data_IF_709535604701
#
_entry.id   IF_709535604701
#
_cell.length_a   1.000
_cell.length_b   1.000
_cell.length_c   1.000
_cell.angle_alpha   90.00
_cell.angle_beta   90.00
_cell.angle_gamma   90.00
#
_symmetry.space_group_name_H-M   'P 1'
#
loop_
_entity.id
_entity.type
_entity.pdbx_description
1 polymer ?
2 polymer ?
3 water ?
#
loop_
_entity_poly.entity_id
_entity_poly.type
_entity_poly.pdbx_seq_one_letter_code
_entity_poly.pdbx_strand_id
2 'polyribonucleotide' 'UGUUGUAUA' ?
#
# COMPACT_ATOMS: atom_id res chain seq x y z
N UNK A 24 2.18 20.53 -37.14
CA UNK A 24 1.27 21.20 -36.23
C UNK A 24 1.96 22.16 -35.27
N UNK A 25 3.22 21.86 -34.95
CA UNK A 25 3.98 22.68 -34.02
C UNK A 25 4.45 23.98 -34.68
N UNK A 26 4.49 25.04 -33.88
CA UNK A 26 5.07 26.28 -34.31
C UNK A 26 6.55 26.09 -34.64
N UNK A 27 7.09 27.01 -35.43
CA UNK A 27 8.52 26.97 -35.71
C UNK A 27 9.33 27.20 -34.44
N UNK A 28 8.86 28.08 -33.56
CA UNK A 28 9.57 28.36 -32.32
C UNK A 28 9.68 27.11 -31.45
N UNK A 29 8.58 26.38 -31.28
CA UNK A 29 8.63 25.17 -30.47
C UNK A 29 9.51 24.12 -31.12
N UNK A 30 9.35 23.93 -32.43
CA UNK A 30 10.15 22.94 -33.15
C UNK A 30 11.64 23.24 -33.02
N UNK A 31 12.03 24.51 -33.19
CA UNK A 31 13.43 24.88 -33.08
C UNK A 31 13.94 24.73 -31.64
N UNK A 32 13.14 25.16 -30.65
CA UNK A 32 13.53 24.98 -29.26
C UNK A 32 13.75 23.50 -28.94
N UNK A 33 12.95 22.62 -29.54
CA UNK A 33 13.12 21.19 -29.32
C UNK A 33 14.41 20.68 -29.96
N UNK A 34 14.75 21.21 -31.15
CA UNK A 34 15.85 20.67 -31.94
C UNK A 34 17.19 21.34 -31.64
N UNK A 35 17.38 21.83 -30.41
CA UNK A 35 18.63 22.33 -29.81
C UNK A 35 18.92 23.81 -30.12
N UNK A 36 18.08 24.50 -30.88
CA UNK A 36 18.29 25.93 -31.04
C UNK A 36 17.87 26.68 -29.78
N UNK A 37 18.24 27.95 -29.72
CA UNK A 37 17.99 28.80 -28.56
C UNK A 37 18.42 28.20 -27.23
N UNK A 38 19.72 27.82 -27.10
CA UNK A 38 20.18 27.30 -25.80
C UNK A 38 20.15 28.31 -24.68
N UNK A 39 19.83 29.58 -24.97
CA UNK A 39 19.65 30.60 -23.95
C UNK A 39 18.21 31.12 -23.92
N UNK A 40 17.26 30.33 -24.42
CA UNK A 40 15.87 30.77 -24.50
C UNK A 40 15.38 31.20 -23.13
N UNK A 41 14.68 32.33 -23.10
CA UNK A 41 14.14 32.89 -21.88
C UNK A 41 12.63 32.94 -21.95
N UNK A 42 12.00 33.08 -20.78
CA UNK A 42 10.56 33.07 -20.68
C UNK A 42 9.92 34.13 -21.56
N UNK A 43 10.52 35.33 -21.59
CA UNK A 43 9.91 36.43 -22.33
C UNK A 43 9.95 36.19 -23.83
N UNK A 44 10.90 35.38 -24.30
CA UNK A 44 11.00 35.14 -25.74
C UNK A 44 9.86 34.27 -26.25
N UNK A 45 9.26 33.43 -25.40
CA UNK A 45 8.25 32.50 -25.87
C UNK A 45 6.87 33.08 -25.64
N UNK A 46 6.81 34.41 -25.52
CA UNK A 46 5.54 35.12 -25.44
C UNK A 46 4.62 34.68 -26.58
N UNK A 47 3.35 34.51 -26.26
CA UNK A 47 2.37 34.03 -27.22
C UNK A 47 2.41 32.54 -27.49
N UNK A 48 3.35 31.80 -26.91
CA UNK A 48 3.46 30.37 -27.12
C UNK A 48 3.35 29.58 -25.82
N UNK A 49 2.88 30.20 -24.74
CA UNK A 49 2.88 29.51 -23.44
C UNK A 49 1.94 28.30 -23.45
N UNK A 50 0.75 28.44 -24.06
CA UNK A 50 -0.18 27.33 -24.09
C UNK A 50 0.38 26.15 -24.88
N UNK A 51 1.04 26.42 -26.00
CA UNK A 51 1.60 25.34 -26.80
C UNK A 51 2.78 24.68 -26.09
N UNK A 52 3.70 25.50 -25.56
CA UNK A 52 4.83 24.95 -24.81
C UNK A 52 4.36 24.10 -23.64
N UNK A 53 3.31 24.56 -22.94
CA UNK A 53 2.79 23.82 -21.79
C UNK A 53 2.27 22.44 -22.17
N UNK A 54 1.71 22.30 -23.38
CA UNK A 54 1.20 21.02 -23.85
C UNK A 54 2.26 20.21 -24.60
N UNK A 55 3.52 20.60 -24.47
CA UNK A 55 4.65 19.91 -25.07
C UNK A 55 5.53 19.32 -23.97
N UNK A 56 6.10 18.15 -24.24
CA UNK A 56 6.91 17.46 -23.25
C UNK A 56 8.07 18.33 -22.77
N UNK A 57 8.83 18.91 -23.69
CA UNK A 57 9.98 19.71 -23.30
C UNK A 57 9.64 21.19 -23.12
N UNK A 58 8.63 21.69 -23.83
CA UNK A 58 8.16 23.04 -23.57
C UNK A 58 7.65 23.21 -22.15
N UNK A 59 7.08 22.15 -21.57
CA UNK A 59 6.51 22.25 -20.23
C UNK A 59 7.61 22.29 -19.17
N UNK A 60 8.59 21.40 -19.27
CA UNK A 60 9.71 21.43 -18.34
C UNK A 60 10.46 22.75 -18.41
N UNK A 61 10.55 23.33 -19.62
CA UNK A 61 11.17 24.65 -19.77
C UNK A 61 10.44 25.69 -18.93
N UNK A 62 9.12 25.79 -19.11
CA UNK A 62 8.35 26.76 -18.36
C UNK A 62 8.45 26.49 -16.86
N UNK A 63 8.42 25.22 -16.46
CA UNK A 63 8.50 24.89 -15.03
C UNK A 63 9.84 25.33 -14.44
N UNK A 64 10.94 25.02 -15.11
CA UNK A 64 12.25 25.43 -14.64
C UNK A 64 12.38 26.94 -14.63
N UNK A 65 11.98 27.58 -15.73
CA UNK A 65 12.10 29.03 -15.84
C UNK A 65 11.27 29.73 -14.78
N UNK A 66 10.10 29.20 -14.45
CA UNK A 66 9.26 29.80 -13.43
C UNK A 66 9.95 29.86 -12.08
N UNK A 67 10.83 28.89 -11.80
CA UNK A 67 11.41 28.78 -10.46
C UNK A 67 12.28 29.98 -10.14
N UNK A 68 13.06 30.46 -11.11
CA UNK A 68 13.91 31.63 -10.93
C UNK A 68 13.39 32.84 -11.70
N UNK A 69 12.10 32.88 -12.00
CA UNK A 69 11.52 34.01 -12.72
C UNK A 69 10.99 35.04 -11.73
N UNK A 70 11.04 36.30 -12.14
CA UNK A 70 10.52 37.38 -11.32
C UNK A 70 9.00 37.31 -11.27
N UNK A 71 8.38 37.95 -10.27
CA UNK A 71 6.92 38.05 -10.27
C UNK A 71 6.35 38.68 -11.52
N UNK A 72 7.12 39.55 -12.19
CA UNK A 72 6.66 40.14 -13.44
C UNK A 72 6.56 39.07 -14.53
N UNK A 73 7.60 38.25 -14.66
CA UNK A 73 7.57 37.18 -15.65
C UNK A 73 6.44 36.20 -15.35
N UNK A 74 6.42 35.65 -14.13
CA UNK A 74 5.40 34.68 -13.73
C UNK A 74 4.00 35.16 -14.09
N UNK A 75 3.72 36.47 -13.92
CA UNK A 75 2.39 36.99 -14.24
C UNK A 75 2.12 36.97 -15.74
N UNK A 76 3.15 37.21 -16.56
CA UNK A 76 2.97 37.13 -18.01
C UNK A 76 2.63 35.72 -18.44
N UNK A 77 3.34 34.72 -17.90
CA UNK A 77 2.98 33.32 -18.12
C UNK A 77 1.54 33.08 -17.70
N UNK A 78 1.17 33.57 -16.51
CA UNK A 78 -0.14 33.25 -15.94
C UNK A 78 -1.27 33.77 -16.81
N UNK A 79 -1.10 34.95 -17.42
CA UNK A 79 -2.14 35.53 -18.26
C UNK A 79 -2.39 34.70 -19.51
N UNK A 80 -1.41 33.96 -20.00
CA UNK A 80 -1.60 33.17 -21.21
C UNK A 80 -2.27 31.82 -20.94
N UNK A 81 -2.29 31.37 -19.67
CA UNK A 81 -2.88 30.07 -19.35
C UNK A 81 -4.22 30.17 -18.64
N UNK A 82 -4.62 31.36 -18.15
CA UNK A 82 -5.76 31.43 -17.24
C UNK A 82 -7.06 31.04 -17.95
N UNK A 83 -7.30 31.63 -19.11
CA UNK A 83 -8.54 31.40 -19.82
C UNK A 83 -8.74 29.91 -20.06
N UNK A 84 -7.76 29.27 -20.68
CA UNK A 84 -7.82 27.84 -20.96
C UNK A 84 -7.14 27.00 -19.89
N UNK A 85 -7.25 27.38 -18.61
CA UNK A 85 -6.49 26.66 -17.59
C UNK A 85 -6.97 25.21 -17.46
N UNK A 86 -8.29 25.00 -17.56
CA UNK A 86 -8.82 23.64 -17.46
C UNK A 86 -8.14 22.72 -18.46
N UNK A 87 -7.96 23.21 -19.70
CA UNK A 87 -7.32 22.40 -20.74
C UNK A 87 -5.93 21.95 -20.32
N UNK A 88 -5.22 22.80 -19.58
CA UNK A 88 -3.96 22.42 -19.02
C UNK A 88 -4.10 21.40 -17.89
N UNK A 89 -5.11 21.55 -17.07
CA UNK A 89 -5.28 20.67 -15.91
C UNK A 89 -5.48 19.23 -16.33
N UNK A 90 -6.07 19.00 -17.50
CA UNK A 90 -6.35 17.65 -17.98
C UNK A 90 -5.36 17.22 -19.06
N UNK A 91 -4.19 17.85 -19.11
CA UNK A 91 -3.15 17.54 -20.09
C UNK A 91 -2.00 16.79 -19.44
N UNK A 92 -1.42 15.85 -20.19
CA UNK A 92 -0.34 15.01 -19.67
C UNK A 92 0.89 15.85 -19.33
N UNK A 93 1.07 16.96 -20.02
CA UNK A 93 2.21 17.83 -19.77
C UNK A 93 1.86 19.17 -19.12
N UNK A 94 0.67 19.71 -19.40
CA UNK A 94 0.34 21.03 -18.88
C UNK A 94 0.00 21.03 -17.41
N UNK A 95 -0.43 19.88 -16.87
CA UNK A 95 -0.91 19.85 -15.49
C UNK A 95 0.20 20.22 -14.51
N UNK A 96 1.47 19.98 -14.88
CA UNK A 96 2.57 20.42 -14.02
C UNK A 96 2.64 21.93 -13.93
N UNK A 97 2.33 22.63 -15.03
CA UNK A 97 2.37 24.09 -15.00
C UNK A 97 1.30 24.62 -14.06
N UNK A 98 0.08 24.12 -14.20
CA UNK A 98 -0.98 24.49 -13.26
C UNK A 98 -0.55 24.22 -11.84
N UNK A 99 0.08 23.07 -11.60
CA UNK A 99 0.50 22.73 -10.24
C UNK A 99 1.53 23.72 -9.70
N UNK A 100 2.42 24.20 -10.58
CA UNK A 100 3.43 25.18 -10.15
C UNK A 100 2.76 26.44 -9.58
N UNK A 101 1.77 26.96 -10.28
CA UNK A 101 1.10 28.17 -9.82
C UNK A 101 0.29 27.92 -8.55
N UNK A 102 -0.33 26.75 -8.41
CA UNK A 102 -1.02 26.44 -7.16
C UNK A 102 -0.06 26.39 -5.97
N UNK A 103 1.23 26.16 -6.21
CA UNK A 103 2.17 26.06 -5.11
C UNK A 103 3.08 27.27 -4.97
N UNK A 104 3.39 27.98 -6.06
CA UNK A 104 4.36 29.06 -6.01
C UNK A 104 3.84 30.34 -6.66
N UNK A 105 2.52 30.43 -6.89
CA UNK A 105 1.94 31.64 -7.45
C UNK A 105 1.42 32.56 -6.36
N UNK A 106 1.00 33.76 -6.78
CA UNK A 106 0.43 34.70 -5.84
C UNK A 106 -0.92 34.22 -5.33
N UNK A 107 -1.33 34.77 -4.19
CA UNK A 107 -2.68 34.49 -3.69
C UNK A 107 -3.72 34.76 -4.77
N UNK A 108 -3.60 35.89 -5.47
CA UNK A 108 -4.58 36.21 -6.50
C UNK A 108 -4.56 35.19 -7.64
N UNK A 109 -3.39 34.62 -7.93
CA UNK A 109 -3.29 33.61 -8.97
C UNK A 109 -3.92 32.29 -8.53
N UNK A 110 -3.58 31.85 -7.32
CA UNK A 110 -4.25 30.66 -6.77
C UNK A 110 -5.76 30.81 -6.81
N UNK A 111 -6.26 32.01 -6.47
CA UNK A 111 -7.70 32.20 -6.37
C UNK A 111 -8.36 32.26 -7.74
N UNK A 112 -7.69 32.86 -8.73
CA UNK A 112 -8.25 32.87 -10.07
C UNK A 112 -8.33 31.46 -10.64
N UNK A 113 -7.33 30.62 -10.35
CA UNK A 113 -7.38 29.24 -10.82
C UNK A 113 -8.48 28.45 -10.11
N UNK A 114 -8.66 28.68 -8.81
CA UNK A 114 -9.77 28.05 -8.11
C UNK A 114 -11.11 28.44 -8.74
N UNK A 115 -11.23 29.69 -9.20
CA UNK A 115 -12.47 30.11 -9.86
C UNK A 115 -12.70 29.36 -11.16
N UNK A 116 -11.65 29.14 -11.96
CA UNK A 116 -11.82 28.35 -13.18
C UNK A 116 -12.25 26.93 -12.86
N UNK A 117 -11.89 26.43 -11.67
CA UNK A 117 -12.25 25.08 -11.24
C UNK A 117 -13.70 24.98 -10.78
N UNK A 118 -14.30 26.08 -10.34
CA UNK A 118 -15.61 26.04 -9.71
C UNK A 118 -16.65 25.40 -10.61
N UNK A 119 -17.38 24.42 -10.08
CA UNK A 119 -18.35 23.65 -10.84
C UNK A 119 -17.76 22.49 -11.62
N UNK A 120 -16.45 22.27 -11.56
CA UNK A 120 -15.81 21.21 -12.31
C UNK A 120 -14.95 20.32 -11.43
N UNK A 121 -15.01 20.49 -10.10
CA UNK A 121 -14.14 19.74 -9.20
C UNK A 121 -14.29 18.23 -9.44
N UNK A 122 -15.53 17.76 -9.58
CA UNK A 122 -15.76 16.34 -9.77
C UNK A 122 -15.08 15.82 -11.04
N UNK A 123 -15.25 16.53 -12.15
CA UNK A 123 -14.63 16.10 -13.41
C UNK A 123 -13.12 16.02 -13.27
N UNK A 124 -12.52 17.00 -12.60
CA UNK A 124 -11.08 16.98 -12.41
C UNK A 124 -10.66 15.85 -11.48
N UNK A 125 -11.42 15.60 -10.42
CA UNK A 125 -11.02 14.57 -9.45
C UNK A 125 -11.15 13.17 -10.04
N UNK A 126 -12.01 13.00 -11.04
CA UNK A 126 -12.14 11.75 -11.79
C UNK A 126 -11.14 11.63 -12.92
N UNK A 127 -10.28 12.63 -13.12
CA UNK A 127 -9.44 12.69 -14.31
C UNK A 127 -8.02 12.32 -13.94
N UNK A 128 -7.33 11.62 -14.86
CA UNK A 128 -6.00 11.10 -14.58
C UNK A 128 -5.03 12.22 -14.20
N UNK A 129 -5.09 13.37 -14.88
CA UNK A 129 -4.23 14.50 -14.53
C UNK A 129 -4.94 15.54 -13.68
N UNK A 130 -6.25 15.71 -13.87
CA UNK A 130 -6.99 16.66 -13.05
C UNK A 130 -6.91 16.36 -11.57
N UNK A 131 -6.80 15.07 -11.20
CA UNK A 131 -6.80 14.73 -9.78
C UNK A 131 -5.52 15.17 -9.09
N UNK A 132 -4.41 15.24 -9.84
CA UNK A 132 -3.20 15.84 -9.29
C UNK A 132 -3.41 17.33 -9.01
N UNK A 133 -4.06 18.03 -9.93
CA UNK A 133 -4.29 19.45 -9.74
C UNK A 133 -5.19 19.70 -8.54
N UNK A 134 -6.20 18.84 -8.34
CA UNK A 134 -7.12 19.02 -7.22
C UNK A 134 -6.39 18.85 -5.90
N UNK A 135 -5.50 17.85 -5.81
CA UNK A 135 -4.76 17.62 -4.58
C UNK A 135 -3.83 18.77 -4.27
N UNK A 136 -3.16 19.32 -5.29
CA UNK A 136 -2.33 20.49 -5.10
C UNK A 136 -3.15 21.68 -4.64
N UNK A 137 -4.27 21.94 -5.30
CA UNK A 137 -5.13 23.05 -4.90
C UNK A 137 -5.59 22.90 -3.45
N UNK A 138 -6.05 21.71 -3.07
CA UNK A 138 -6.53 21.50 -1.70
C UNK A 138 -5.45 21.82 -0.67
N UNK A 139 -4.19 21.72 -1.04
CA UNK A 139 -3.09 21.90 -0.11
C UNK A 139 -2.64 23.34 0.05
N UNK A 140 -2.91 24.23 -0.91
CA UNK A 140 -2.29 25.55 -0.90
C UNK A 140 -3.23 26.74 -1.07
N UNK A 141 -4.50 26.53 -1.38
CA UNK A 141 -5.45 27.64 -1.42
C UNK A 141 -5.98 27.88 -0.02
N UNK A 142 -6.56 29.05 0.28
CA UNK A 142 -7.05 29.32 1.64
C UNK A 142 -8.28 28.49 1.98
N UNK A 143 -8.65 28.59 3.26
CA UNK A 143 -9.64 27.68 3.85
C UNK A 143 -11.01 27.83 3.22
N UNK A 144 -11.48 29.08 3.04
CA UNK A 144 -12.78 29.27 2.42
C UNK A 144 -12.84 28.63 1.04
N UNK A 145 -11.70 28.56 0.34
CA UNK A 145 -11.68 27.95 -0.99
C UNK A 145 -11.52 26.44 -0.91
N UNK A 146 -10.74 25.95 0.07
CA UNK A 146 -10.70 24.52 0.33
C UNK A 146 -12.10 23.98 0.62
N UNK A 147 -12.83 24.66 1.50
CA UNK A 147 -14.16 24.19 1.87
C UNK A 147 -15.15 24.30 0.72
N UNK A 148 -15.02 25.34 -0.13
CA UNK A 148 -15.84 25.39 -1.34
C UNK A 148 -15.53 24.21 -2.24
N UNK A 149 -14.25 23.88 -2.40
CA UNK A 149 -13.85 22.77 -3.26
C UNK A 149 -14.31 21.44 -2.68
N UNK A 150 -14.07 21.21 -1.39
CA UNK A 150 -14.51 19.99 -0.73
C UNK A 150 -16.03 19.86 -0.72
N UNK A 151 -16.75 20.99 -0.63
CA UNK A 151 -18.21 20.94 -0.70
C UNK A 151 -18.68 20.33 -2.01
N UNK A 152 -18.02 20.67 -3.12
CA UNK A 152 -18.35 20.04 -4.40
C UNK A 152 -18.15 18.54 -4.35
N UNK A 153 -17.14 18.07 -3.60
CA UNK A 153 -16.79 16.66 -3.58
C UNK A 153 -17.73 15.85 -2.69
N UNK A 154 -18.19 16.43 -1.58
CA UNK A 154 -19.03 15.69 -0.65
C UNK A 154 -20.32 15.21 -1.28
N UNK A 155 -20.76 15.86 -2.36
CA UNK A 155 -21.94 15.40 -3.09
C UNK A 155 -21.68 14.14 -3.91
N UNK A 156 -20.43 13.70 -4.01
CA UNK A 156 -20.09 12.59 -4.90
C UNK A 156 -19.10 11.63 -4.24
N UNK A 157 -19.12 11.55 -2.91
CA UNK A 157 -18.14 10.72 -2.22
C UNK A 157 -18.22 9.26 -2.67
N UNK A 158 -19.44 8.75 -2.88
CA UNK A 158 -19.60 7.35 -3.26
C UNK A 158 -18.86 7.04 -4.55
N UNK A 159 -19.07 7.86 -5.58
CA UNK A 159 -18.36 7.66 -6.84
C UNK A 159 -16.85 7.85 -6.64
N UNK A 160 -16.44 8.89 -5.92
CA UNK A 160 -15.02 9.18 -5.77
C UNK A 160 -14.28 8.04 -5.08
N UNK A 161 -14.86 7.48 -4.03
CA UNK A 161 -14.20 6.43 -3.27
C UNK A 161 -13.87 5.22 -4.13
N UNK A 162 -14.72 4.89 -5.11
CA UNK A 162 -14.50 3.76 -5.98
C UNK A 162 -13.79 4.09 -7.29
N UNK A 163 -13.41 5.35 -7.52
CA UNK A 163 -12.80 5.70 -8.80
C UNK A 163 -11.28 5.52 -8.74
N UNK A 164 -10.71 5.14 -9.88
CA UNK A 164 -9.27 4.89 -9.93
C UNK A 164 -8.43 6.15 -9.70
N UNK A 165 -9.00 7.33 -9.90
CA UNK A 165 -8.30 8.58 -9.58
C UNK A 165 -8.91 9.32 -8.40
N UNK A 166 -10.25 9.36 -8.31
CA UNK A 166 -10.92 10.03 -7.21
C UNK A 166 -10.61 9.45 -5.85
N UNK A 167 -10.20 8.18 -5.78
CA UNK A 167 -9.87 7.62 -4.48
C UNK A 167 -8.64 8.28 -3.88
N UNK A 168 -7.74 8.77 -4.73
CA UNK A 168 -6.57 9.50 -4.22
C UNK A 168 -6.96 10.85 -3.66
N UNK A 169 -7.98 11.50 -4.25
CA UNK A 169 -8.45 12.77 -3.73
C UNK A 169 -9.13 12.59 -2.38
N UNK A 170 -9.91 11.51 -2.22
CA UNK A 170 -10.54 11.22 -0.94
C UNK A 170 -9.50 10.92 0.12
N UNK A 171 -8.49 10.12 -0.23
CA UNK A 171 -7.41 9.84 0.73
C UNK A 171 -6.66 11.11 1.10
N UNK A 172 -6.53 12.06 0.18
CA UNK A 172 -5.84 13.31 0.50
C UNK A 172 -6.59 14.07 1.58
N UNK A 173 -7.91 14.18 1.44
CA UNK A 173 -8.72 14.80 2.48
C UNK A 173 -8.53 14.06 3.80
N UNK A 174 -8.50 12.72 3.77
CA UNK A 174 -8.38 11.98 5.02
C UNK A 174 -7.03 12.18 5.67
N UNK A 175 -5.97 12.39 4.89
CA UNK A 175 -4.65 12.57 5.47
C UNK A 175 -4.36 13.99 5.90
N UNK A 176 -4.93 15.00 5.22
CA UNK A 176 -4.61 16.39 5.52
C UNK A 176 -5.80 17.32 5.65
N UNK A 177 -7.02 16.84 5.38
CA UNK A 177 -8.18 17.70 5.46
C UNK A 177 -8.55 18.03 6.90
N UNK A 178 -9.70 18.72 7.03
CA UNK A 178 -10.04 19.00 8.41
C UNK A 178 -10.99 17.93 8.95
N UNK A 179 -10.95 17.72 10.27
CA UNK A 179 -11.72 16.62 10.87
C UNK A 179 -13.18 16.57 10.45
N UNK A 180 -13.82 17.73 10.31
CA UNK A 180 -15.23 17.75 9.91
C UNK A 180 -15.42 17.09 8.55
N UNK A 181 -14.45 17.27 7.64
CA UNK A 181 -14.56 16.67 6.32
C UNK A 181 -14.27 15.18 6.35
N UNK A 182 -13.28 14.76 7.13
CA UNK A 182 -13.03 13.33 7.32
C UNK A 182 -14.27 12.63 7.83
N UNK A 183 -14.97 13.24 8.79
CA UNK A 183 -16.16 12.65 9.35
C UNK A 183 -17.22 12.40 8.29
N UNK A 184 -17.37 13.33 7.36
CA UNK A 184 -18.37 13.16 6.31
C UNK A 184 -18.00 11.99 5.40
N UNK A 185 -16.71 11.80 5.14
CA UNK A 185 -16.26 10.68 4.31
C UNK A 185 -16.50 9.35 5.04
N UNK A 186 -16.29 9.34 6.35
CA UNK A 186 -16.56 8.15 7.15
C UNK A 186 -18.04 7.78 7.06
N UNK A 187 -18.92 8.78 7.04
CA UNK A 187 -20.36 8.50 7.04
C UNK A 187 -20.78 7.78 5.76
N UNK A 188 -20.15 8.12 4.63
CA UNK A 188 -20.48 7.41 3.39
C UNK A 188 -19.94 5.99 3.41
N UNK A 189 -18.82 5.78 4.10
CA UNK A 189 -18.24 4.44 4.21
C UNK A 189 -18.89 3.64 5.32
N UNK A 190 -19.43 4.32 6.33
CA UNK A 190 -20.12 3.69 7.44
C UNK A 190 -21.28 2.84 6.93
N UNK A 191 -21.09 1.52 6.90
CA UNK A 191 -22.13 0.63 6.45
C UNK A 191 -21.67 -0.29 5.33
N UNK A 192 -20.68 0.15 4.55
CA UNK A 192 -20.17 -0.63 3.44
C UNK A 192 -18.71 -1.04 3.64
N UNK A 193 -18.27 -1.15 4.89
CA UNK A 193 -16.86 -1.45 5.15
C UNK A 193 -16.48 -2.77 4.51
N UNK A 194 -17.31 -3.80 4.71
CA UNK A 194 -16.98 -5.11 4.19
C UNK A 194 -16.90 -5.10 2.67
N UNK A 195 -17.88 -4.49 2.01
CA UNK A 195 -17.92 -4.51 0.55
C UNK A 195 -16.82 -3.64 -0.04
N UNK A 196 -16.61 -2.45 0.51
CA UNK A 196 -15.59 -1.57 -0.06
C UNK A 196 -14.19 -2.03 0.25
N UNK A 197 -14.00 -2.80 1.33
CA UNK A 197 -12.69 -3.37 1.63
C UNK A 197 -12.26 -4.39 0.59
N UNK A 198 -13.21 -4.98 -0.14
CA UNK A 198 -12.92 -5.91 -1.20
C UNK A 198 -12.81 -5.25 -2.57
N UNK A 199 -12.73 -3.92 -2.62
CA UNK A 199 -12.71 -3.17 -3.87
C UNK A 199 -11.29 -2.66 -4.09
N UNK A 200 -10.79 -2.84 -5.32
CA UNK A 200 -9.39 -2.53 -5.60
C UNK A 200 -9.04 -1.09 -5.20
N UNK A 201 -9.89 -0.12 -5.56
CA UNK A 201 -9.56 1.27 -5.27
C UNK A 201 -10.08 1.72 -3.90
N UNK A 202 -11.34 1.39 -3.59
CA UNK A 202 -11.95 1.79 -2.32
C UNK A 202 -11.30 1.17 -1.09
N UNK A 203 -10.68 -0.01 -1.21
CA UNK A 203 -10.02 -0.61 -0.06
C UNK A 203 -8.94 0.30 0.52
N UNK A 204 -8.25 1.07 -0.32
CA UNK A 204 -7.28 2.04 0.18
C UNK A 204 -7.94 3.16 0.97
N UNK A 205 -9.15 3.59 0.56
CA UNK A 205 -9.87 4.60 1.33
C UNK A 205 -10.29 4.05 2.70
N UNK A 206 -10.76 2.79 2.74
CA UNK A 206 -11.08 2.17 4.03
C UNK A 206 -9.85 2.18 4.93
N UNK A 207 -8.69 1.86 4.37
CA UNK A 207 -7.44 1.94 5.12
C UNK A 207 -7.22 3.34 5.70
N UNK A 208 -7.33 4.38 4.85
CA UNK A 208 -7.05 5.73 5.34
C UNK A 208 -8.06 6.16 6.40
N UNK A 209 -9.32 5.76 6.24
CA UNK A 209 -10.30 6.00 7.31
C UNK A 209 -9.87 5.34 8.60
N UNK A 210 -9.46 4.08 8.52
CA UNK A 210 -9.10 3.34 9.72
C UNK A 210 -7.87 3.95 10.39
N UNK A 211 -6.96 4.54 9.62
CA UNK A 211 -5.74 5.07 10.21
C UNK A 211 -5.79 6.56 10.52
N UNK A 212 -6.59 7.36 9.80
CA UNK A 212 -6.49 8.81 9.89
C UNK A 212 -7.75 9.53 10.36
N UNK A 213 -8.87 8.84 10.52
CA UNK A 213 -10.08 9.49 11.05
C UNK A 213 -9.99 9.56 12.57
N UNK A 214 -11.07 9.97 13.22
CA UNK A 214 -11.04 10.14 14.67
C UNK A 214 -11.07 8.77 15.37
N UNK A 215 -10.74 8.79 16.67
CA UNK A 215 -10.76 7.56 17.45
C UNK A 215 -12.13 6.90 17.39
N UNK A 216 -13.19 7.70 17.56
CA UNK A 216 -14.55 7.15 17.57
C UNK A 216 -14.89 6.53 16.21
N UNK A 217 -14.54 7.21 15.13
CA UNK A 217 -14.89 6.74 13.80
C UNK A 217 -14.11 5.48 13.44
N UNK A 218 -12.84 5.42 13.83
CA UNK A 218 -12.06 4.21 13.62
C UNK A 218 -12.70 3.01 14.32
N UNK A 219 -13.12 3.21 15.59
CA UNK A 219 -13.72 2.11 16.35
C UNK A 219 -15.04 1.67 15.73
N UNK A 220 -15.84 2.63 15.25
CA UNK A 220 -17.11 2.30 14.63
C UNK A 220 -16.91 1.48 13.37
N UNK A 221 -15.95 1.87 12.54
CA UNK A 221 -15.69 1.11 11.31
C UNK A 221 -15.19 -0.29 11.62
N UNK A 222 -14.30 -0.42 12.60
CA UNK A 222 -13.78 -1.74 12.97
C UNK A 222 -14.88 -2.58 13.59
N UNK A 223 -15.72 -1.96 14.43
CA UNK A 223 -16.80 -2.70 15.07
C UNK A 223 -17.81 -3.21 14.06
N UNK A 224 -17.99 -2.48 12.95
CA UNK A 224 -18.99 -2.86 11.95
C UNK A 224 -18.71 -4.24 11.39
N UNK A 225 -17.44 -4.54 11.07
CA UNK A 225 -17.09 -5.88 10.58
C UNK A 225 -16.92 -6.88 11.70
N UNK A 226 -16.77 -6.42 12.95
CA UNK A 226 -16.76 -7.36 14.08
C UNK A 226 -18.14 -7.92 14.37
N UNK A 227 -19.20 -7.17 14.05
CA UNK A 227 -20.54 -7.53 14.47
C UNK A 227 -21.39 -8.15 13.37
N UNK A 228 -20.87 -8.27 12.16
CA UNK A 228 -21.64 -8.79 11.05
C UNK A 228 -21.04 -10.10 10.54
N UNK A 229 -21.90 -10.93 9.99
CA UNK A 229 -21.49 -12.19 9.38
C UNK A 229 -21.70 -12.13 7.87
N UNK A 230 -20.84 -12.82 7.14
CA UNK A 230 -20.93 -12.93 5.69
C UNK A 230 -21.41 -14.36 5.39
N UNK A 231 -22.73 -14.53 5.44
CA UNK A 231 -23.33 -15.84 5.37
C UNK A 231 -22.81 -16.71 6.50
N UNK A 232 -22.25 -17.88 6.15
CA UNK A 232 -21.68 -18.75 7.19
C UNK A 232 -20.28 -18.36 7.61
N UNK A 233 -19.72 -17.30 7.07
CA UNK A 233 -18.40 -16.82 7.46
C UNK A 233 -18.52 -15.60 8.36
N UNK A 234 -17.54 -15.45 9.25
CA UNK A 234 -17.37 -14.16 9.89
C UNK A 234 -16.83 -13.17 8.86
N UNK A 235 -17.30 -11.92 8.96
CA UNK A 235 -16.89 -10.91 7.99
C UNK A 235 -15.38 -10.73 7.96
N UNK A 236 -14.74 -10.78 9.14
CA UNK A 236 -13.29 -10.55 9.21
C UNK A 236 -12.52 -11.68 8.53
N UNK A 237 -13.01 -12.91 8.67
CA UNK A 237 -12.39 -14.05 8.01
C UNK A 237 -12.45 -13.89 6.51
N UNK A 238 -13.63 -13.51 6.00
CA UNK A 238 -13.77 -13.23 4.57
C UNK A 238 -12.77 -12.16 4.14
N UNK A 239 -12.66 -11.09 4.93
CA UNK A 239 -11.75 -10.01 4.58
C UNK A 239 -10.30 -10.49 4.56
N UNK A 240 -9.94 -11.37 5.50
CA UNK A 240 -8.56 -11.83 5.54
C UNK A 240 -8.23 -12.77 4.40
N UNK A 241 -9.23 -13.37 3.76
CA UNK A 241 -9.03 -14.19 2.57
C UNK A 241 -9.09 -13.39 1.28
N UNK A 242 -9.39 -12.09 1.33
CA UNK A 242 -9.63 -11.33 0.12
C UNK A 242 -8.36 -10.63 -0.36
N UNK A 243 -8.25 -10.54 -1.69
CA UNK A 243 -7.05 -9.99 -2.33
C UNK A 243 -6.78 -8.55 -1.91
N UNK A 244 -7.82 -7.82 -1.52
CA UNK A 244 -7.69 -6.42 -1.09
C UNK A 244 -8.01 -6.21 0.37
N UNK A 245 -9.05 -6.88 0.88
CA UNK A 245 -9.49 -6.65 2.25
C UNK A 245 -8.48 -7.16 3.28
N UNK A 246 -7.57 -8.06 2.89
CA UNK A 246 -6.54 -8.51 3.84
C UNK A 246 -5.63 -7.35 4.25
N UNK A 247 -5.42 -6.37 3.37
CA UNK A 247 -4.64 -5.18 3.72
C UNK A 247 -5.38 -4.31 4.71
N UNK A 248 -6.70 -4.21 4.58
CA UNK A 248 -7.51 -3.46 5.53
C UNK A 248 -7.38 -4.08 6.93
N UNK A 249 -7.52 -5.41 7.03
CA UNK A 249 -7.44 -6.06 8.33
C UNK A 249 -6.07 -5.83 8.96
N UNK A 250 -5.01 -5.88 8.16
CA UNK A 250 -3.68 -5.60 8.69
C UNK A 250 -3.63 -4.20 9.30
N UNK A 251 -4.24 -3.22 8.64
CA UNK A 251 -4.31 -1.89 9.24
C UNK A 251 -5.21 -1.88 10.48
N UNK A 252 -6.34 -2.59 10.43
CA UNK A 252 -7.21 -2.66 11.61
C UNK A 252 -6.50 -3.27 12.80
N UNK A 253 -5.63 -4.25 12.56
CA UNK A 253 -4.84 -4.83 13.63
C UNK A 253 -3.84 -3.82 14.18
N UNK A 254 -3.29 -2.95 13.33
CA UNK A 254 -2.26 -2.01 13.76
C UNK A 254 -2.82 -0.93 14.70
N UNK A 255 -4.05 -0.49 14.46
CA UNK A 255 -4.56 0.72 15.12
C UNK A 255 -5.70 0.44 16.10
N UNK A 256 -6.25 -0.76 16.13
CA UNK A 256 -7.35 -1.04 17.05
C UNK A 256 -6.91 -0.85 18.50
N UNK A 257 -7.74 -0.16 19.28
CA UNK A 257 -7.52 -0.06 20.70
C UNK A 257 -7.63 -1.46 21.34
N UNK A 258 -7.08 -1.64 22.54
CA UNK A 258 -6.93 -3.01 23.09
C UNK A 258 -8.20 -3.85 23.09
N UNK A 259 -9.35 -3.28 23.45
CA UNK A 259 -10.57 -4.08 23.52
C UNK A 259 -10.99 -4.59 22.16
N UNK A 260 -10.99 -3.70 21.16
CA UNK A 260 -11.36 -4.13 19.81
C UNK A 260 -10.30 -5.02 19.21
N UNK A 261 -9.03 -4.75 19.50
CA UNK A 261 -7.93 -5.54 18.98
C UNK A 261 -8.10 -7.02 19.33
N UNK A 262 -8.46 -7.30 20.58
CA UNK A 262 -8.71 -8.69 20.97
C UNK A 262 -9.86 -9.30 20.17
N UNK A 263 -10.88 -8.50 19.83
CA UNK A 263 -11.99 -9.02 19.05
C UNK A 263 -11.55 -9.34 17.63
N UNK A 264 -10.77 -8.45 17.02
CA UNK A 264 -10.25 -8.71 15.68
C UNK A 264 -9.36 -9.95 15.69
N UNK A 265 -8.45 -10.02 16.66
CA UNK A 265 -7.50 -11.12 16.71
C UNK A 265 -8.19 -12.45 17.01
N UNK A 266 -9.32 -12.43 17.72
CA UNK A 266 -10.03 -13.68 17.99
C UNK A 266 -10.49 -14.34 16.70
N UNK A 267 -10.95 -13.54 15.73
CA UNK A 267 -11.30 -14.09 14.43
C UNK A 267 -10.08 -14.70 13.74
N UNK A 268 -8.94 -14.00 13.81
CA UNK A 268 -7.73 -14.53 13.19
C UNK A 268 -7.31 -15.85 13.84
N UNK A 269 -7.28 -15.90 15.17
CA UNK A 269 -6.86 -17.12 15.86
C UNK A 269 -7.79 -18.30 15.57
N UNK A 270 -9.11 -18.07 15.57
CA UNK A 270 -10.06 -19.14 15.28
C UNK A 270 -9.88 -19.73 13.88
N UNK A 271 -9.31 -18.95 12.94
CA UNK A 271 -9.15 -19.40 11.56
C UNK A 271 -7.70 -19.54 11.16
N UNK A 272 -6.78 -19.66 12.12
CA UNK A 272 -5.35 -19.68 11.81
C UNK A 272 -5.00 -20.80 10.83
N UNK A 273 -5.51 -22.00 11.11
CA UNK A 273 -5.22 -23.15 10.27
C UNK A 273 -5.64 -22.90 8.82
N UNK A 274 -6.82 -22.31 8.62
CA UNK A 274 -7.25 -21.99 7.27
C UNK A 274 -6.38 -20.88 6.66
N UNK A 275 -6.09 -19.84 7.45
CA UNK A 275 -5.42 -18.65 6.92
C UNK A 275 -3.95 -18.89 6.59
N UNK A 276 -3.26 -19.75 7.34
CA UNK A 276 -1.86 -19.99 7.01
C UNK A 276 -1.73 -20.70 5.67
N UNK A 277 -2.77 -21.41 5.21
CA UNK A 277 -2.75 -22.06 3.91
C UNK A 277 -3.40 -21.23 2.80
N UNK A 278 -3.86 -20.03 3.09
CA UNK A 278 -4.57 -19.22 2.11
C UNK A 278 -3.61 -18.30 1.38
N UNK A 279 -3.86 -18.10 0.07
CA UNK A 279 -2.97 -17.30 -0.77
C UNK A 279 -2.88 -15.86 -0.31
N UNK A 280 -3.92 -15.33 0.35
CA UNK A 280 -3.89 -13.99 0.90
C UNK A 280 -3.84 -13.97 2.43
N UNK A 281 -4.52 -14.93 3.08
CA UNK A 281 -4.50 -14.97 4.53
C UNK A 281 -3.12 -15.19 5.12
N UNK A 282 -2.25 -15.91 4.42
CA UNK A 282 -0.93 -16.19 4.99
C UNK A 282 -0.13 -14.90 5.23
N UNK A 283 -0.40 -13.85 4.45
CA UNK A 283 0.27 -12.57 4.71
C UNK A 283 -0.27 -11.90 5.98
N UNK A 284 -1.57 -12.05 6.28
CA UNK A 284 -2.09 -11.48 7.52
C UNK A 284 -1.46 -12.17 8.72
N UNK A 285 -1.27 -13.49 8.65
CA UNK A 285 -0.62 -14.21 9.74
C UNK A 285 0.82 -13.75 9.89
N UNK A 286 1.53 -13.60 8.76
CA UNK A 286 2.91 -13.13 8.81
C UNK A 286 2.97 -11.71 9.36
N UNK A 287 1.99 -10.88 9.04
CA UNK A 287 1.98 -9.50 9.54
C UNK A 287 1.91 -9.49 11.06
N UNK A 288 1.09 -10.38 11.65
CA UNK A 288 1.05 -10.50 13.10
C UNK A 288 2.38 -11.01 13.64
N UNK A 289 3.00 -11.99 12.96
CA UNK A 289 4.27 -12.54 13.43
C UNK A 289 5.39 -11.50 13.41
N UNK A 290 5.36 -10.57 12.46
CA UNK A 290 6.43 -9.59 12.37
C UNK A 290 6.18 -8.36 13.23
N UNK A 291 4.92 -7.92 13.34
CA UNK A 291 4.63 -6.67 14.03
C UNK A 291 3.65 -6.78 15.18
N UNK A 292 3.10 -7.96 15.47
CA UNK A 292 2.08 -8.07 16.49
C UNK A 292 2.64 -8.25 17.89
N UNK A 293 1.74 -8.54 18.80
CA UNK A 293 2.09 -8.81 20.19
C UNK A 293 2.62 -10.23 20.35
N UNK A 294 3.55 -10.45 21.28
CA UNK A 294 4.15 -11.78 21.42
C UNK A 294 3.17 -12.89 21.77
N UNK A 295 2.15 -12.63 22.60
CA UNK A 295 1.21 -13.70 22.93
C UNK A 295 0.37 -14.09 21.73
N UNK A 296 0.15 -13.16 20.80
CA UNK A 296 -0.51 -13.52 19.54
C UNK A 296 0.38 -14.45 18.72
N UNK A 297 1.69 -14.19 18.71
CA UNK A 297 2.62 -15.08 18.03
C UNK A 297 2.64 -16.44 18.70
N UNK A 298 2.61 -16.46 20.04
CA UNK A 298 2.63 -17.73 20.76
C UNK A 298 1.42 -18.59 20.42
N UNK A 299 0.26 -17.96 20.23
CA UNK A 299 -0.94 -18.72 19.86
C UNK A 299 -0.87 -19.22 18.42
N UNK A 300 -0.29 -18.42 17.52
CA UNK A 300 -0.10 -18.90 16.15
C UNK A 300 0.85 -20.10 16.16
N UNK A 301 1.94 -20.00 16.90
CA UNK A 301 2.90 -21.10 17.00
C UNK A 301 2.23 -22.36 17.52
N UNK A 302 1.36 -22.23 18.52
CA UNK A 302 0.68 -23.39 19.09
C UNK A 302 -0.22 -24.08 18.07
N UNK A 303 -0.79 -23.33 17.12
CA UNK A 303 -1.53 -23.97 16.04
C UNK A 303 -0.60 -24.66 15.05
N UNK A 304 0.57 -24.06 14.79
CA UNK A 304 1.54 -24.65 13.87
C UNK A 304 2.12 -25.95 14.44
N UNK A 305 2.24 -26.02 15.77
CA UNK A 305 2.94 -27.13 16.40
C UNK A 305 2.25 -28.46 16.08
N UNK A 306 3.06 -29.48 15.82
CA UNK A 306 2.53 -30.77 15.40
C UNK A 306 2.23 -30.88 13.92
N UNK A 307 2.30 -29.78 13.17
CA UNK A 307 2.03 -29.79 11.73
C UNK A 307 3.16 -29.16 10.94
N UNK A 308 4.35 -29.04 11.53
CA UNK A 308 5.44 -28.33 10.87
C UNK A 308 5.83 -29.06 9.59
N UNK A 309 5.91 -30.39 9.64
CA UNK A 309 6.26 -31.16 8.46
C UNK A 309 5.31 -30.87 7.31
N UNK A 310 4.01 -30.99 7.55
CA UNK A 310 3.02 -30.84 6.49
C UNK A 310 2.98 -29.39 6.00
N UNK A 311 2.96 -28.43 6.92
CA UNK A 311 2.83 -27.03 6.52
C UNK A 311 4.08 -26.53 5.81
N UNK A 312 5.25 -27.08 6.14
CA UNK A 312 6.48 -26.68 5.47
C UNK A 312 6.48 -27.05 4.00
N UNK A 313 5.68 -28.03 3.61
CA UNK A 313 5.57 -28.47 2.22
C UNK A 313 4.50 -27.71 1.44
N UNK A 314 3.87 -26.72 2.06
CA UNK A 314 2.78 -25.98 1.45
C UNK A 314 3.30 -24.68 0.86
N UNK A 315 2.89 -24.37 -0.38
CA UNK A 315 3.36 -23.17 -1.07
C UNK A 315 3.16 -21.91 -0.23
N UNK A 316 1.99 -21.77 0.40
CA UNK A 316 1.74 -20.57 1.20
C UNK A 316 2.19 -20.74 2.64
N UNK A 317 1.80 -21.86 3.28
CA UNK A 317 2.07 -22.03 4.70
C UNK A 317 3.55 -22.13 5.01
N UNK A 318 4.36 -22.57 4.03
CA UNK A 318 5.80 -22.66 4.29
C UNK A 318 6.38 -21.31 4.67
N UNK A 319 5.85 -20.22 4.11
CA UNK A 319 6.33 -18.89 4.50
C UNK A 319 5.96 -18.56 5.93
N UNK A 320 4.78 -18.99 6.38
CA UNK A 320 4.38 -18.74 7.75
C UNK A 320 5.26 -19.54 8.72
N UNK A 321 5.62 -20.77 8.34
CA UNK A 321 6.52 -21.55 9.20
C UNK A 321 7.85 -20.83 9.37
N UNK A 322 8.36 -20.23 8.27
CA UNK A 322 9.59 -19.46 8.34
C UNK A 322 9.47 -18.28 9.28
N UNK A 323 8.40 -17.49 9.16
CA UNK A 323 8.22 -16.36 10.06
C UNK A 323 8.09 -16.81 11.51
N UNK A 324 7.48 -17.98 11.75
CA UNK A 324 7.36 -18.48 13.11
C UNK A 324 8.71 -18.69 13.76
N UNK A 325 9.60 -19.46 13.12
CA UNK A 325 10.90 -19.71 13.71
C UNK A 325 11.75 -18.44 13.78
N UNK A 326 11.46 -17.43 12.95
CA UNK A 326 12.22 -16.19 13.01
C UNK A 326 11.72 -15.27 14.13
N UNK A 327 10.40 -15.15 14.32
CA UNK A 327 9.85 -14.12 15.20
C UNK A 327 9.21 -14.63 16.48
N UNK A 328 9.05 -15.93 16.66
CA UNK A 328 8.52 -16.42 17.93
C UNK A 328 9.60 -16.33 19.01
N UNK A 329 9.22 -16.70 20.22
CA UNK A 329 10.16 -16.63 21.32
C UNK A 329 11.25 -17.69 21.15
N UNK A 330 12.32 -17.54 21.93
CA UNK A 330 13.45 -18.45 21.82
C UNK A 330 13.02 -19.89 22.01
N UNK A 331 12.16 -20.15 23.01
CA UNK A 331 11.73 -21.52 23.27
C UNK A 331 10.69 -21.99 22.27
N UNK A 332 9.90 -21.06 21.72
CA UNK A 332 8.92 -21.45 20.72
C UNK A 332 9.60 -21.86 19.42
N UNK A 333 10.59 -21.08 18.99
CA UNK A 333 11.42 -21.48 17.86
C UNK A 333 12.07 -22.83 18.11
N UNK A 334 12.64 -23.01 19.32
CA UNK A 334 13.29 -24.27 19.65
C UNK A 334 12.31 -25.44 19.54
N UNK A 335 11.08 -25.25 20.02
CA UNK A 335 10.07 -26.31 19.94
C UNK A 335 9.78 -26.67 18.48
N UNK A 336 9.65 -25.66 17.61
CA UNK A 336 9.35 -25.96 16.21
C UNK A 336 10.51 -26.67 15.53
N UNK A 337 11.74 -26.26 15.85
CA UNK A 337 12.89 -26.90 15.22
C UNK A 337 13.09 -28.30 15.77
N UNK A 338 12.88 -28.47 17.08
CA UNK A 338 13.04 -29.79 17.67
C UNK A 338 12.01 -30.77 17.13
N UNK A 339 10.78 -30.29 16.88
CA UNK A 339 9.76 -31.13 16.27
C UNK A 339 10.27 -31.73 14.95
N UNK A 340 10.87 -30.88 14.11
CA UNK A 340 11.44 -31.33 12.85
C UNK A 340 12.55 -32.35 13.10
N UNK A 341 13.37 -32.14 14.14
CA UNK A 341 14.51 -33.00 14.38
C UNK A 341 14.09 -34.37 14.90
N UNK A 342 13.01 -34.43 15.67
CA UNK A 342 12.61 -35.65 16.36
C UNK A 342 11.54 -36.44 15.64
N UNK A 343 10.72 -35.80 14.80
CA UNK A 343 9.61 -36.50 14.17
C UNK A 343 10.08 -37.27 12.93
N UNK A 344 9.38 -38.36 12.63
CA UNK A 344 9.63 -39.16 11.45
C UNK A 344 8.51 -38.99 10.44
N UNK A 345 8.85 -39.12 9.17
CA UNK A 345 7.89 -39.18 8.09
C UNK A 345 7.95 -40.61 7.58
N UNK A 346 7.01 -41.44 8.01
CA UNK A 346 7.08 -42.86 7.78
C UNK A 346 8.45 -43.37 8.20
N UNK A 347 9.18 -43.97 7.26
CA UNK A 347 10.55 -44.42 7.55
C UNK A 347 11.61 -43.35 7.44
N UNK A 348 11.26 -42.16 6.92
CA UNK A 348 12.21 -41.08 6.79
C UNK A 348 12.19 -40.21 8.04
N UNK A 349 13.30 -39.54 8.30
CA UNK A 349 13.25 -38.43 9.22
C UNK A 349 12.52 -37.28 8.53
N UNK A 350 11.80 -36.49 9.33
CA UNK A 350 11.07 -35.37 8.78
C UNK A 350 12.00 -34.38 8.07
N UNK A 351 13.18 -34.16 8.65
CA UNK A 351 14.17 -33.28 8.03
C UNK A 351 14.51 -33.73 6.61
N UNK A 352 14.65 -35.05 6.42
CA UNK A 352 15.01 -35.55 5.10
C UNK A 352 13.92 -35.29 4.08
N UNK A 353 12.66 -35.54 4.47
CA UNK A 353 11.55 -35.20 3.58
C UNK A 353 11.53 -33.70 3.29
N UNK A 354 11.76 -32.88 4.31
CA UNK A 354 11.71 -31.44 4.12
C UNK A 354 12.80 -30.95 3.17
N UNK A 355 14.02 -31.48 3.32
CA UNK A 355 15.12 -31.08 2.45
C UNK A 355 14.82 -31.33 0.98
N UNK A 356 14.07 -32.39 0.66
CA UNK A 356 13.79 -32.74 -0.73
C UNK A 356 12.58 -32.04 -1.32
N UNK A 357 11.76 -31.38 -0.49
CA UNK A 357 10.55 -30.71 -0.97
C UNK A 357 10.86 -29.35 -1.58
N UNK A 358 10.06 -28.98 -2.60
CA UNK A 358 10.26 -27.71 -3.31
C UNK A 358 10.13 -26.50 -2.39
N UNK A 359 9.33 -26.60 -1.32
CA UNK A 359 9.14 -25.49 -0.40
C UNK A 359 9.81 -25.70 0.94
N UNK A 360 9.72 -26.91 1.49
CA UNK A 360 10.24 -27.17 2.82
C UNK A 360 11.76 -27.03 2.89
N UNK A 361 12.45 -27.14 1.75
CA UNK A 361 13.90 -26.94 1.78
C UNK A 361 14.22 -25.53 2.24
N UNK A 362 13.37 -24.56 1.91
CA UNK A 362 13.58 -23.20 2.39
C UNK A 362 13.40 -23.11 3.90
N UNK A 363 12.45 -23.88 4.44
CA UNK A 363 12.23 -23.91 5.88
C UNK A 363 13.45 -24.49 6.59
N UNK A 364 14.03 -25.56 6.03
CA UNK A 364 15.22 -26.15 6.65
C UNK A 364 16.36 -25.15 6.67
N UNK A 365 16.53 -24.41 5.57
CA UNK A 365 17.59 -23.40 5.52
C UNK A 365 17.36 -22.31 6.56
N UNK A 366 16.14 -21.80 6.67
CA UNK A 366 15.85 -20.79 7.68
C UNK A 366 16.08 -21.33 9.09
N UNK A 367 15.71 -22.61 9.33
CA UNK A 367 15.93 -23.20 10.66
C UNK A 367 17.41 -23.29 11.00
N UNK A 368 18.24 -23.63 10.02
CA UNK A 368 19.68 -23.61 10.24
C UNK A 368 20.14 -22.21 10.62
N UNK A 369 19.64 -21.19 9.91
CA UNK A 369 20.10 -19.83 10.16
C UNK A 369 19.75 -19.34 11.57
N UNK A 370 18.54 -19.67 12.05
CA UNK A 370 18.04 -19.06 13.28
C UNK A 370 18.26 -19.91 14.52
N UNK A 371 18.75 -21.14 14.37
CA UNK A 371 18.94 -22.01 15.52
C UNK A 371 20.09 -21.53 16.39
N UNK A 372 19.95 -21.73 17.70
CA UNK A 372 21.04 -21.46 18.61
C UNK A 372 22.08 -22.58 18.53
N UNK A 373 23.37 -22.25 18.69
CA UNK A 373 24.45 -23.20 18.40
C UNK A 373 24.21 -24.62 18.89
N UNK A 374 23.71 -24.77 20.12
CA UNK A 374 23.43 -26.09 20.62
C UNK A 374 22.39 -26.81 19.77
N UNK A 375 21.34 -26.11 19.39
CA UNK A 375 20.31 -26.74 18.57
C UNK A 375 20.75 -26.89 17.12
N UNK A 376 21.53 -25.95 16.60
CA UNK A 376 22.06 -26.10 15.25
C UNK A 376 22.87 -27.39 15.13
N UNK A 377 23.60 -27.77 16.19
CA UNK A 377 24.36 -29.01 16.14
C UNK A 377 23.43 -30.21 15.99
N UNK A 378 22.28 -30.19 16.66
CA UNK A 378 21.35 -31.30 16.53
C UNK A 378 20.80 -31.37 15.11
N UNK A 379 20.52 -30.21 14.51
CA UNK A 379 20.04 -30.18 13.12
C UNK A 379 21.10 -30.76 12.20
N UNK A 380 22.35 -30.34 12.35
CA UNK A 380 23.41 -30.85 11.49
C UNK A 380 23.61 -32.36 11.69
N UNK A 381 23.31 -32.87 12.87
CA UNK A 381 23.45 -34.31 13.08
C UNK A 381 22.45 -35.10 12.24
N UNK A 382 21.20 -34.64 12.17
CA UNK A 382 20.22 -35.31 11.33
C UNK A 382 20.50 -35.11 9.84
N UNK A 383 21.22 -34.05 9.47
CA UNK A 383 21.53 -33.79 8.08
C UNK A 383 22.76 -34.58 7.63
N UNK A 384 23.70 -34.85 8.54
CA UNK A 384 24.99 -35.45 8.21
C UNK A 384 24.89 -36.71 7.34
N UNK A 385 24.06 -37.70 7.65
CA UNK A 385 24.02 -38.91 6.79
C UNK A 385 23.69 -38.61 5.33
N UNK A 386 23.06 -37.48 5.03
CA UNK A 386 22.56 -37.19 3.69
C UNK A 386 23.45 -36.24 2.89
N UNK A 387 24.49 -35.68 3.51
CA UNK A 387 25.28 -34.64 2.84
C UNK A 387 25.84 -35.16 1.52
N UNK A 388 26.42 -36.36 1.55
CA UNK A 388 27.10 -36.89 0.37
C UNK A 388 26.16 -37.22 -0.77
N UNK A 389 24.83 -37.15 -0.56
CA UNK A 389 23.88 -37.47 -1.61
C UNK A 389 22.88 -36.35 -1.87
N UNK A 390 23.03 -35.20 -1.23
CA UNK A 390 22.09 -34.10 -1.49
C UNK A 390 22.20 -33.60 -2.92
N UNK A 391 23.37 -33.73 -3.53
CA UNK A 391 23.59 -33.25 -4.90
C UNK A 391 22.66 -33.93 -5.90
N UNK A 392 22.13 -35.10 -5.56
CA UNK A 392 21.26 -35.85 -6.45
C UNK A 392 19.82 -35.34 -6.45
N UNK A 393 19.47 -34.40 -5.57
CA UNK A 393 18.09 -33.97 -5.43
C UNK A 393 17.88 -32.60 -6.03
N UNK A 394 16.74 -32.43 -6.73
CA UNK A 394 16.43 -31.15 -7.36
C UNK A 394 16.48 -30.00 -6.37
N UNK A 395 15.81 -30.18 -5.23
CA UNK A 395 15.76 -29.15 -4.21
C UNK A 395 16.74 -29.38 -3.08
N UNK A 396 17.03 -30.65 -2.76
CA UNK A 396 17.96 -30.94 -1.70
C UNK A 396 19.36 -30.38 -1.95
N UNK A 397 19.74 -30.26 -3.22
CA UNK A 397 21.06 -29.71 -3.54
C UNK A 397 21.21 -28.26 -3.08
N UNK A 398 20.11 -27.51 -2.95
CA UNK A 398 20.23 -26.15 -2.43
C UNK A 398 20.57 -26.14 -0.94
N UNK A 399 20.19 -27.20 -0.20
CA UNK A 399 20.69 -27.36 1.17
C UNK A 399 22.21 -27.49 1.14
N UNK A 400 22.71 -28.30 0.20
CA UNK A 400 24.14 -28.49 0.05
C UNK A 400 24.82 -27.17 -0.29
N UNK A 401 24.30 -26.48 -1.32
CA UNK A 401 24.82 -25.16 -1.67
C UNK A 401 24.92 -24.25 -0.45
N UNK A 402 23.86 -24.19 0.35
CA UNK A 402 23.89 -23.34 1.54
C UNK A 402 24.94 -23.82 2.53
N UNK A 403 24.99 -25.13 2.79
CA UNK A 403 25.87 -25.69 3.80
C UNK A 403 27.35 -25.39 3.54
N UNK A 404 27.71 -24.97 2.33
CA UNK A 404 29.09 -24.54 2.03
C UNK A 404 29.47 -23.21 2.73
N UNK A 405 28.64 -22.76 3.68
CA UNK A 405 28.93 -21.60 4.52
C UNK A 405 28.93 -21.97 5.99
N UNK A 406 29.11 -23.26 6.27
CA UNK A 406 29.07 -23.80 7.62
C UNK A 406 30.09 -24.92 7.79
#
# INVERSE_FOLDING_TARGET
MGSSHHHHHHSQDLEVLFQGPHMGRSRLLEDFRNNRYPNLQLREIAGHIMEFSQDQHGSRFIQLKLERATPAERQLVFNEILQAAYQLMVDVFGNYVIQKFFEFGSLEQKLALAERIRGHVLSLALQMYGCRVIQKALEFIPSDQQNEMVRELHQHTEQLVQDQYGNYVIQHVLEHGRPEDKSKIVAEIRGNVLVLSQHKFASNVVEKCVTHASRTERAVLIDEVCTMNDGPHSALYTMMKDQYANYVVQKMIDVAEPGQRKIVMHELHQHTEQLVQDQYGNYVIQHVLEHGRPEDKSKIVAEIRGNVLVLSQHKFASNVVEKCVTHASRTERAVLIDEVCTMNDGPHSALYTMMKDQYANYVVQKMIDVAEPGQRKIVMHKIRPHIATLRKYTYGKHILAKLEKYYMKNGVDLG
#
